data_IF_078182515694
#
_entry.id   IF_078182515694
#
_cell.length_a   1.000
_cell.length_b   1.000
_cell.length_c   1.000
_cell.angle_alpha   90.00
_cell.angle_beta   90.00
_cell.angle_gamma   90.00
#
_symmetry.space_group_name_H-M   'P 1'
#
loop_
_entity.id
_entity.type
_entity.pdbx_description
1 polymer ?
#
# COMPACT_ATOMS: atom_id res chain seq x y z
N UNK A 1 -10.32 4.95 3.35
CA UNK A 1 -10.82 5.07 4.68
C UNK A 1 -10.38 4.97 5.92
N UNK A 2 -10.20 5.65 6.72
CA UNK A 2 -9.35 5.67 7.64
C UNK A 2 -10.15 5.51 9.02
N UNK A 3 -9.52 4.41 9.76
CA UNK A 3 -10.51 3.99 10.70
C UNK A 3 -9.51 4.15 12.55
N UNK A 4 -9.88 4.29 13.45
CA UNK A 4 -9.06 3.84 14.83
C UNK A 4 -10.01 3.06 15.30
N UNK A 5 -9.37 2.17 15.74
CA UNK A 5 -10.19 0.99 16.94
C UNK A 5 -10.05 2.05 17.99
N UNK A 6 -11.37 2.02 18.64
CA UNK A 6 -12.03 2.67 20.00
C UNK A 6 -12.47 1.35 20.89
N UNK A 7 -12.07 0.74 21.58
CA UNK A 7 -12.17 -0.44 22.62
C UNK A 7 -11.48 0.35 24.17
N UNK A 8 -12.02 -0.45 24.97
CA UNK A 8 -10.99 -0.42 26.30
C UNK A 8 -9.77 -1.45 25.72
N UNK A 9 -8.56 -0.71 25.94
CA UNK A 9 -7.66 -1.75 25.17
C UNK A 9 -6.94 -1.11 24.00
N UNK A 10 -7.76 -0.84 22.84
CA UNK A 10 -7.36 -0.43 21.84
C UNK A 10 -6.82 1.18 21.50
N UNK A 11 -6.18 1.72 22.47
CA UNK A 11 -5.36 2.61 22.42
C UNK A 11 -4.25 2.77 21.71
N UNK A 12 -3.97 1.63 21.32
CA UNK A 12 -2.56 1.46 20.63
C UNK A 12 -2.56 0.56 19.04
N UNK A 13 -4.52 0.33 19.08
CA UNK A 13 -4.80 -0.38 17.69
C UNK A 13 -4.49 0.69 16.63
N UNK A 14 -4.21 0.72 15.64
CA UNK A 14 -4.87 1.57 14.26
C UNK A 14 -5.00 0.40 13.26
N UNK A 15 -6.05 0.82 12.70
CA UNK A 15 -6.59 0.20 11.33
C UNK A 15 -6.80 1.38 9.99
N UNK A 16 -6.31 0.78 8.97
CA UNK A 16 -6.86 1.85 7.69
C UNK A 16 -8.22 0.83 7.60
N UNK A 17 -9.18 1.47 7.18
CA UNK A 17 -10.14 0.68 6.27
C UNK A 17 -9.88 1.33 4.83
N UNK A 18 -9.88 0.31 3.95
CA UNK A 18 -9.80 0.59 2.72
C UNK A 18 -10.73 0.17 1.51
N UNK A 19 -11.16 0.97 0.95
CA UNK A 19 -12.80 0.40 0.20
C UNK A 19 -11.78 0.23 -1.84
N UNK A 20 -12.38 -0.67 -1.87
CA UNK A 20 -11.78 -0.64 -3.48
C UNK A 20 -12.86 -1.37 -4.28
N UNK A 21 -13.30 -1.10 -4.94
CA UNK A 21 -14.52 -1.71 -5.98
C UNK A 21 -13.51 -2.80 -7.06
N UNK A 22 -14.60 -3.70 -6.74
CA UNK A 22 -14.12 -5.07 -7.41
C UNK A 22 -14.24 -4.85 -8.91
N UNK A 23 -13.50 -5.72 -9.98
CA UNK A 23 -13.57 -5.55 -11.25
C UNK A 23 -14.79 -5.83 -11.99
N UNK A 24 -15.74 -6.35 -11.17
CA UNK A 24 -17.08 -6.99 -11.98
C UNK A 24 -18.05 -7.25 -10.53
N UNK A 25 -19.32 -6.98 -11.22
CA UNK A 25 -20.52 -7.06 -10.11
C UNK A 25 -20.98 -8.48 -9.94
N UNK A 26 -21.62 -8.96 -8.86
CA UNK A 26 -22.16 -10.25 -8.84
C UNK A 26 -21.56 -10.92 -8.29
N UNK A 27 -20.33 -10.46 -7.47
CA UNK A 27 -19.33 -11.41 -7.00
C UNK A 27 -19.54 -12.39 -5.75
N UNK A 28 -19.77 -13.67 -5.55
CA UNK A 28 -19.82 -13.86 -4.12
C UNK A 28 -19.25 -13.03 -2.58
N UNK A 29 -19.77 -13.17 -1.82
CA UNK A 29 -18.95 -12.45 -0.54
C UNK A 29 -18.01 -13.63 0.08
N UNK A 30 -16.85 -12.58 0.13
CA UNK A 30 -15.79 -13.75 0.83
C UNK A 30 -15.04 -13.06 1.94
N UNK A 31 -14.51 -13.29 2.97
CA UNK A 31 -13.07 -12.93 4.17
C UNK A 31 -12.41 -13.54 4.12
N UNK A 32 -10.96 -13.27 4.17
CA UNK A 32 -9.92 -13.66 4.68
C UNK A 32 -8.83 -13.06 5.31
N UNK A 33 -8.10 -13.68 6.34
CA UNK A 33 -7.42 -12.61 7.13
C UNK A 33 -6.33 -13.79 7.11
N UNK A 34 -5.58 -13.04 7.10
CA UNK A 34 -3.85 -13.40 6.63
C UNK A 34 -2.85 -12.68 7.68
N UNK A 35 -1.91 -13.54 7.89
CA UNK A 35 -0.78 -12.59 8.95
C UNK A 35 0.68 -12.44 8.10
N UNK A 36 0.57 -11.43 8.36
CA UNK A 36 1.99 -10.79 7.26
C UNK A 36 2.92 -11.37 7.24
N UNK A 37 3.66 -11.42 6.36
CA UNK A 37 5.46 -12.02 6.82
C UNK A 37 6.07 -11.22 7.27
N UNK A 38 7.20 -11.34 8.04
CA UNK A 38 7.87 -10.49 8.71
C UNK A 38 8.27 -8.63 7.63
N UNK A 39 8.25 -7.95 8.22
CA UNK A 39 8.88 -6.34 7.43
C UNK A 39 10.06 -6.30 7.26
N UNK A 40 11.01 -5.98 6.10
CA UNK A 40 12.41 -5.90 6.56
C UNK A 40 12.50 -4.98 5.78
N UNK A 41 13.63 -4.01 6.17
CA UNK A 41 13.81 -2.96 5.76
C UNK A 41 14.56 -2.48 4.51
N UNK A 42 14.02 -1.52 3.99
CA UNK A 42 14.28 -1.59 2.35
C UNK A 42 14.10 -2.37 1.32
N UNK A 43 12.80 -3.13 1.86
CA UNK A 43 12.19 -4.28 0.74
C UNK A 43 10.66 -4.28 0.93
N UNK A 44 10.10 -4.44 0.02
CA UNK A 44 8.78 -3.95 -0.81
C UNK A 44 8.00 -5.47 0.23
N UNK A 45 6.91 -5.34 0.96
CA UNK A 45 6.30 -6.56 1.13
C UNK A 45 4.42 -6.22 0.96
N UNK A 46 4.28 -7.56 0.06
CA UNK A 46 3.10 -6.95 -0.86
C UNK A 46 2.02 -7.96 0.10
N UNK A 47 0.82 -7.31 0.14
CA UNK A 47 0.44 -7.54 1.60
C UNK A 47 -1.36 -8.25 0.51
N UNK A 48 -1.48 -7.54 -0.02
CA UNK A 48 -2.75 -7.96 -1.19
C UNK A 48 -2.21 -7.80 -2.49
N UNK A 49 -3.11 -8.03 -3.38
CA UNK A 49 -2.67 -8.80 -4.98
C UNK A 49 -3.99 -9.22 -5.39
N UNK A 50 -3.86 -8.94 -7.01
CA UNK A 50 -5.26 -9.79 -7.84
C UNK A 50 -5.15 -11.08 -7.58
N UNK A 51 -6.70 -11.92 -7.76
CA UNK A 51 -7.12 -13.16 -7.59
C UNK A 51 -5.77 -13.74 -8.48
N UNK A 52 -5.45 -15.05 -7.65
CA UNK A 52 -4.44 -15.76 -8.37
C UNK A 52 -2.92 -15.69 -7.84
N UNK A 53 -2.87 -14.22 -7.23
CA UNK A 53 -1.42 -13.76 -6.89
C UNK A 53 -1.60 -13.72 -4.86
N UNK A 54 -2.57 -14.91 -4.38
CA UNK A 54 -2.34 -14.44 -2.99
C UNK A 54 -1.58 -15.82 -2.89
N UNK A 55 -1.10 -15.70 -1.35
CA UNK A 55 -0.34 -16.81 -0.68
C UNK A 55 -0.92 -16.87 0.82
N UNK A 56 0.06 -17.42 1.07
CA UNK A 56 -0.28 -17.77 2.97
C UNK A 56 0.07 -16.34 3.49
N UNK A 57 0.86 -14.84 2.81
CA UNK A 57 1.52 -13.88 3.46
C UNK A 57 0.56 -12.80 2.84
N UNK A 58 -0.25 -13.33 1.74
CA UNK A 58 -0.78 -11.99 0.73
C UNK A 58 -2.31 -12.18 0.73
N UNK A 59 -3.22 -11.52 0.96
CA UNK A 59 -4.54 -11.66 0.80
C UNK A 59 -4.98 -11.56 -0.64
N UNK A 60 -5.75 -11.76 -1.55
CA UNK A 60 -6.03 -11.20 -2.87
C UNK A 60 -7.60 -10.97 -2.84
N UNK A 61 -7.90 -10.20 -4.08
CA UNK A 61 -8.86 -9.51 -4.27
C UNK A 61 -9.65 -9.55 -5.49
N UNK A 62 -10.71 -9.02 -6.10
CA UNK A 62 -11.39 -9.22 -7.37
C UNK A 62 -10.68 -7.74 -7.96
N UNK A 63 -9.37 -7.48 -8.35
CA UNK A 63 -9.52 -6.54 -8.79
C UNK A 63 -7.53 -6.25 -9.39
N UNK A 64 -7.72 -5.61 -10.21
CA UNK A 64 -6.13 -5.64 -10.62
C UNK A 64 -5.24 -4.56 -9.59
N UNK A 65 -5.07 -4.85 -8.65
CA UNK A 65 -4.46 -3.90 -7.48
C UNK A 65 -3.61 -4.51 -6.72
N UNK A 66 -2.50 -3.42 -6.45
CA UNK A 66 -1.74 -4.33 -5.38
C UNK A 66 -1.37 -3.39 -3.82
N UNK A 67 -1.65 -3.86 -2.44
CA UNK A 67 -1.33 -3.17 -1.26
C UNK A 67 -0.03 -3.46 -0.63
N UNK A 68 0.71 -3.24 -0.82
CA UNK A 68 2.60 -3.12 -0.47
C UNK A 68 2.40 -2.09 0.92
N UNK A 69 3.65 -2.55 1.86
CA UNK A 69 3.86 -1.72 2.64
C UNK A 69 5.61 -1.85 2.35
N UNK A 70 6.16 -0.77 2.77
CA UNK A 70 7.89 -0.12 2.66
C UNK A 70 8.04 0.55 3.96
N UNK A 71 9.10 -0.64 4.68
CA UNK A 71 9.56 0.10 5.31
C UNK A 71 11.11 0.98 4.76
N UNK A 72 11.24 2.38 4.62
CA UNK A 72 12.33 3.02 3.94
C UNK A 72 13.20 3.75 4.54
N UNK A 73 14.22 2.94 4.61
CA UNK A 73 16.22 3.78 6.01
C UNK A 73 17.14 4.40 5.07
N UNK A 74 17.29 6.01 4.96
CA UNK A 74 18.42 6.12 4.10
C UNK A 74 18.64 5.53 3.42
N UNK A 75 17.55 5.49 2.10
CA UNK A 75 17.56 5.11 0.85
C UNK A 75 16.63 5.34 0.05
N UNK A 76 16.91 4.90 -1.29
CA UNK A 76 16.22 5.46 -2.55
C UNK A 76 15.79 4.14 -3.07
N UNK A 77 14.10 3.75 -3.33
CA UNK A 77 13.48 2.47 -4.14
C UNK A 77 12.95 3.07 -5.40
N UNK A 78 13.02 2.20 -6.10
CA UNK A 78 12.53 2.42 -7.59
C UNK A 78 11.05 1.37 -7.62
N UNK A 79 10.01 2.11 -7.60
CA UNK A 79 9.17 1.36 -7.26
C UNK A 79 8.38 1.41 -9.20
N UNK A 80 8.37 -0.22 -9.55
CA UNK A 80 7.93 -0.29 -11.08
C UNK A 80 6.37 -0.67 -11.12
N UNK A 81 5.17 -0.38 -11.92
CA UNK A 81 3.94 -0.92 -11.99
C UNK A 81 3.97 -2.04 -12.14
N UNK A 82 3.12 -2.35 -11.63
CA UNK A 82 2.60 -4.21 -11.41
C UNK A 82 1.97 -4.14 -13.48
N UNK A 83 1.37 -3.21 -13.40
CA UNK A 83 0.23 -3.39 -14.93
C UNK A 83 0.27 -1.70 -15.50
N UNK A 84 0.76 -1.66 -16.86
CA UNK A 84 0.68 -0.76 -17.36
C UNK A 84 -0.42 0.03 -17.22
N UNK A 85 -0.48 1.53 -17.48
CA UNK A 85 -1.80 1.93 -16.97
C UNK A 85 -2.30 2.54 -15.89
N UNK A 86 -1.68 1.22 -14.66
CA UNK A 86 -2.50 1.49 -13.32
C UNK A 86 -1.54 2.63 -12.59
N UNK A 87 -2.41 3.68 -11.44
CA UNK A 87 -1.79 4.74 -10.71
C UNK A 87 -1.33 4.11 -9.53
N UNK A 88 -0.60 4.53 -8.93
CA UNK A 88 -0.13 4.40 -7.58
C UNK A 88 -0.47 5.79 -6.60
N UNK A 89 -0.91 5.44 -5.21
CA UNK A 89 -1.14 6.39 -4.37
C UNK A 89 -0.40 5.56 -3.53
N UNK A 90 0.97 6.79 -2.95
CA UNK A 90 1.66 6.46 -1.40
C UNK A 90 0.89 7.38 -0.54
N UNK A 91 0.79 6.63 0.64
CA UNK A 91 0.21 6.70 2.07
C UNK A 91 1.30 6.75 2.90
N UNK A 92 1.75 7.72 3.64
CA UNK A 92 3.06 7.88 4.33
C UNK A 92 2.42 7.66 5.90
N UNK A 93 2.87 6.71 6.18
CA UNK A 93 2.20 6.29 7.92
C UNK A 93 2.85 6.81 9.49
N UNK A 94 4.29 6.80 9.07
CA UNK A 94 5.55 7.18 9.55
C UNK A 94 6.77 7.47 8.56
N UNK A 95 6.72 9.07 9.27
CA UNK A 95 8.61 9.10 8.40
C UNK A 95 8.29 10.75 7.60
N UNK A 96 9.08 10.97 6.95
CA UNK A 96 9.06 11.57 5.91
C UNK A 96 9.54 10.94 5.06
N UNK A 97 9.10 11.33 3.36
CA UNK A 97 10.08 10.71 2.07
C UNK A 97 9.30 11.98 1.11
N UNK A 98 10.47 11.62 -0.39
CA UNK A 98 10.28 12.12 -1.48
C UNK A 98 9.73 11.62 -2.40
N UNK A 99 8.64 11.90 -3.12
CA UNK A 99 8.39 10.83 -3.99
C UNK A 99 8.13 11.63 -5.07
N UNK A 100 9.28 11.63 -6.34
CA UNK A 100 9.38 12.43 -7.62
C UNK A 100 9.54 13.83 -7.07
N UNK A 101 10.34 14.18 -6.22
CA UNK A 101 10.66 15.56 -5.79
C UNK A 101 9.57 15.98 -5.11
N UNK A 102 8.35 15.45 -4.78
CA UNK A 102 8.12 16.01 -3.83
C UNK A 102 7.74 15.70 -2.43
N UNK A 103 7.62 16.30 -0.87
CA UNK A 103 7.85 16.08 0.48
C UNK A 103 6.43 15.75 0.68
N UNK A 104 6.72 14.55 1.19
CA UNK A 104 5.45 13.74 2.06
C UNK A 104 5.85 13.72 3.58
N UNK A 105 5.19 14.35 4.19
CA UNK A 105 5.45 14.26 6.10
C UNK A 105 4.64 12.95 6.56
N UNK A 106 4.60 12.90 7.83
CA UNK A 106 3.41 11.80 8.24
C UNK A 106 2.03 11.92 8.12
N UNK A 107 1.02 10.74 7.29
CA UNK A 107 -0.63 11.08 6.65
C UNK A 107 -0.79 11.71 5.42
N UNK A 108 0.70 12.03 4.70
CA UNK A 108 0.28 12.87 3.80
C UNK A 108 -0.07 11.80 2.37
N UNK A 109 -1.17 12.53 1.51
CA UNK A 109 -0.58 11.01 0.70
C UNK A 109 -0.71 11.55 -0.93
N UNK A 110 -0.06 11.28 -2.00
CA UNK A 110 -0.10 12.00 -3.20
C UNK A 110 -0.46 10.43 -3.91
N UNK A 111 -1.41 10.76 -5.20
CA UNK A 111 -1.13 10.19 -6.23
C UNK A 111 -0.32 10.28 -7.42
N UNK A 112 -0.20 9.26 -8.11
CA UNK A 112 0.88 9.12 -9.26
C UNK A 112 0.20 8.10 -10.38
N UNK A 113 0.03 9.11 -11.63
CA UNK A 113 -0.41 8.16 -12.73
C UNK A 113 0.48 8.15 -14.03
N UNK A 114 0.17 7.76 -15.00
CA UNK A 114 1.07 7.88 -16.46
C UNK A 114 2.57 7.83 -16.08
N UNK A 115 2.80 6.97 -15.55
CA UNK A 115 4.32 7.12 -15.25
C UNK A 115 4.36 5.61 -15.01
N UNK A 116 5.28 4.32 -15.46
CA UNK A 116 5.83 3.43 -15.02
C UNK A 116 6.80 3.25 -13.98
N UNK A 117 7.25 3.77 -13.68
CA UNK A 117 8.39 3.85 -12.57
C UNK A 117 8.46 5.34 -11.54
N UNK A 118 8.54 5.26 -10.42
CA UNK A 118 8.34 6.18 -9.38
C UNK A 118 9.76 5.98 -8.38
N UNK A 119 10.32 7.01 -7.96
CA UNK A 119 11.43 6.98 -7.24
C UNK A 119 10.50 7.52 -5.43
N UNK A 120 10.97 7.27 -4.73
CA UNK A 120 10.71 6.79 -3.17
C UNK A 120 12.12 6.98 -2.55
N UNK A 121 12.32 8.11 -1.93
CA UNK A 121 13.28 8.16 -1.29
C UNK A 121 13.42 8.80 0.09
N UNK A 122 14.43 8.80 1.34
CA UNK A 122 14.14 9.04 2.64
C UNK A 122 15.67 9.31 3.20
N UNK A 123 16.06 10.12 3.44
CA UNK A 123 17.21 10.44 4.40
C UNK A 123 17.36 9.85 6.06
N UNK A 124 15.79 9.70 6.03
CA UNK A 124 16.00 9.23 7.76
C UNK A 124 15.00 7.65 7.38
N UNK A 125 13.94 7.70 7.87
CA UNK A 125 13.03 6.63 8.13
C UNK A 125 11.69 7.29 7.51
N UNK A 126 10.76 6.29 6.68
CA UNK A 126 9.80 6.09 6.26
C UNK A 126 9.08 4.81 6.25
N UNK A 127 7.45 4.96 6.53
CA UNK A 127 6.93 3.89 6.50
C UNK A 127 5.76 4.16 6.17
N UNK A 128 5.47 3.22 4.58
CA UNK A 128 4.55 3.56 3.44
C UNK A 128 3.73 2.56 3.42
N UNK A 129 2.72 3.23 2.84
CA UNK A 129 1.52 2.02 2.36
C UNK A 129 1.40 2.45 0.69
N UNK A 130 1.44 1.47 -0.01
CA UNK A 130 1.51 1.72 -1.79
C UNK A 130 0.77 1.14 -2.06
N UNK A 131 -0.25 1.96 -2.84
CA UNK A 131 -1.48 0.97 -3.28
C UNK A 131 -1.89 1.22 -4.58
N UNK A 132 -1.46 0.53 -5.13
CA UNK A 132 -1.80 0.59 -7.61
C UNK A 132 -2.75 0.12 -7.76
N UNK A 133 -3.68 0.93 -8.57
CA UNK A 133 -5.05 0.62 -8.77
C UNK A 133 -5.02 1.20 -10.22
N UNK A 134 -6.06 0.18 -11.06
CA UNK A 134 -6.42 0.71 -12.39
C UNK A 134 -7.08 2.22 -12.40
N UNK A 135 -6.65 2.92 -13.20
CA UNK A 135 -7.11 4.10 -13.12
C UNK A 135 -8.11 4.16 -13.92
N UNK A 136 -9.01 3.67 -13.94
CA UNK A 136 -10.80 3.29 -14.69
C UNK A 136 -11.46 2.43 -14.39
#
# INVERSE_FOLDING_TARGET
>A
DFCLSRGLGDVYKRQLQIWVFPDRRGLPTRYEEITLAPARTNELRTIVAPEGNGSEHTAWIHQSAWFHTLNLEKDTYEYAMRREGNGLYVFVLEGDVTVENEKLASRDGMGIWEQNDITLHTDGKASLLLIEVPMR
#
